data_IF_814022147960
#
_entry.id   IF_814022147960
#
_cell.length_a   1.000
_cell.length_b   1.000
_cell.length_c   1.000
_cell.angle_alpha   90.00
_cell.angle_beta   90.00
_cell.angle_gamma   90.00
#
_symmetry.space_group_name_H-M   'P 1'
#
loop_
_entity.id
_entity.type
_entity.pdbx_description
1 polymer ?
#
# COMPACT_ATOMS: atom_id res chain seq x y z
N UNK A 1 16.20 4.64 -2.98
CA UNK A 1 14.59 5.12 -2.89
C UNK A 1 14.59 5.72 -1.56
N UNK A 2 13.20 6.74 -1.81
CA UNK A 2 13.13 8.27 -1.99
C UNK A 2 12.43 8.11 -0.23
N UNK A 3 12.94 8.69 1.01
CA UNK A 3 12.26 8.66 1.85
C UNK A 3 11.71 8.90 2.39
N UNK A 4 11.28 10.28 1.54
CA UNK A 4 9.91 11.04 1.82
C UNK A 4 8.45 10.15 1.06
N UNK A 5 9.01 9.66 -0.11
CA UNK A 5 7.71 8.71 -0.54
C UNK A 5 7.43 7.29 0.22
N UNK A 6 8.72 6.54 0.71
CA UNK A 6 8.15 6.22 1.67
C UNK A 6 7.77 6.04 2.98
N UNK A 7 7.66 7.37 3.73
CA UNK A 7 7.27 7.91 4.76
C UNK A 7 5.42 7.90 4.68
N UNK A 8 5.49 8.84 3.48
CA UNK A 8 3.61 8.95 2.68
C UNK A 8 3.16 7.79 2.67
N UNK A 9 4.04 6.96 2.10
CA UNK A 9 3.01 5.90 2.04
C UNK A 9 2.55 5.05 3.30
N UNK A 10 3.65 4.79 4.29
CA UNK A 10 3.52 4.67 5.37
C UNK A 10 2.54 5.21 6.72
N UNK A 11 3.02 6.36 5.85
CA UNK A 11 1.57 7.30 7.09
C UNK A 11 0.34 6.89 6.39
N UNK A 12 0.24 7.00 5.22
CA UNK A 12 -0.94 7.08 4.54
C UNK A 12 -1.35 5.54 4.81
N UNK A 13 -0.51 4.79 4.86
CA UNK A 13 -1.01 2.88 5.05
C UNK A 13 -1.40 2.47 6.68
N UNK A 14 -0.79 3.92 7.48
CA UNK A 14 -1.66 3.41 8.95
C UNK A 14 -2.61 4.32 8.93
N UNK A 15 -2.77 5.27 8.30
CA UNK A 15 -4.14 6.36 8.45
C UNK A 15 -5.58 5.62 8.04
N UNK A 16 -4.95 4.76 6.96
CA UNK A 16 -6.43 3.93 6.51
C UNK A 16 -6.26 2.66 6.81
N UNK A 17 -5.56 2.33 7.59
CA UNK A 17 -5.30 0.37 8.71
C UNK A 17 -6.44 1.02 9.61
N UNK A 18 -5.87 2.24 10.43
CA UNK A 18 -6.65 3.02 11.77
C UNK A 18 -7.88 3.31 11.43
N UNK A 19 -8.82 3.46 10.14
CA UNK A 19 -10.01 4.01 10.08
C UNK A 19 -10.73 2.34 9.36
N UNK A 20 -9.73 2.10 8.76
CA UNK A 20 -10.24 0.87 8.45
C UNK A 20 -11.06 -0.82 9.63
N UNK A 21 -9.50 -0.36 11.18
CA UNK A 21 -9.90 -0.52 12.16
C UNK A 21 -11.07 -0.38 12.96
N UNK A 22 -11.69 1.18 13.00
CA UNK A 22 -12.85 1.76 13.41
C UNK A 22 -13.87 1.18 12.97
N UNK A 23 -14.07 1.22 11.61
CA UNK A 23 -14.99 1.03 11.08
C UNK A 23 -15.41 -0.45 11.13
N UNK A 24 -14.34 -1.43 11.02
CA UNK A 24 -14.98 -2.70 11.80
C UNK A 24 -15.54 -3.00 12.91
N UNK A 25 -14.84 -2.03 13.87
CA UNK A 25 -14.92 -2.32 15.33
C UNK A 25 -16.62 -1.18 15.31
N UNK A 26 -16.77 -0.91 14.67
CA UNK A 26 -18.25 -0.03 15.08
C UNK A 26 -19.01 -0.35 13.71
N UNK A 27 -18.95 -1.60 13.52
CA UNK A 27 -19.78 -2.31 12.53
C UNK A 27 -20.76 -1.94 11.69
N UNK A 28 -19.76 -0.80 10.83
CA UNK A 28 -20.54 0.30 9.87
C UNK A 28 -19.95 -0.38 8.69
N UNK A 29 -20.56 -0.40 7.14
CA UNK A 29 -20.49 -0.69 6.51
C UNK A 29 -19.27 0.03 5.88
N UNK A 30 -18.13 -0.04 5.26
CA UNK A 30 -17.23 0.18 4.60
C UNK A 30 -18.34 1.40 3.48
N UNK A 31 -18.43 0.71 2.72
CA UNK A 31 -19.38 1.92 1.36
C UNK A 31 -19.56 3.33 2.48
N UNK A 32 -19.69 3.36 2.96
CA UNK A 32 -21.05 4.64 3.25
C UNK A 32 -19.43 5.50 3.91
N UNK A 33 -17.98 5.47 4.32
CA UNK A 33 -17.02 6.02 3.94
C UNK A 33 -15.88 6.79 2.79
N UNK A 34 -16.89 7.37 2.75
CA UNK A 34 -16.08 8.42 1.62
C UNK A 34 -15.00 8.59 1.57
N UNK A 35 -14.06 8.94 2.95
CA UNK A 35 -13.17 9.36 3.36
C UNK A 35 -12.14 8.38 3.29
N UNK A 36 -12.40 7.09 3.56
CA UNK A 36 -12.04 5.54 3.47
C UNK A 36 -11.29 5.80 2.17
N UNK A 37 -12.23 5.53 0.95
CA UNK A 37 -12.19 5.31 -0.54
C UNK A 37 -11.10 6.64 -0.84
N UNK A 38 -11.14 7.74 -0.41
CA UNK A 38 -10.24 9.18 -0.47
C UNK A 38 -9.02 8.77 -0.25
N UNK A 39 -8.86 8.63 1.05
CA UNK A 39 -7.65 7.83 1.52
C UNK A 39 -6.62 6.65 0.97
N UNK A 40 -7.75 5.53 0.52
CA UNK A 40 -6.79 4.45 -0.46
C UNK A 40 -6.30 4.93 -1.69
N UNK A 41 -7.52 5.68 -2.36
CA UNK A 41 -6.89 6.70 -3.58
C UNK A 41 -5.79 7.53 -3.54
N UNK A 42 -5.35 7.67 -2.41
CA UNK A 42 -4.53 8.71 -1.95
C UNK A 42 -3.26 7.91 -1.85
N UNK A 43 -3.57 6.68 -1.19
CA UNK A 43 -2.29 5.88 -0.96
C UNK A 43 -1.98 5.00 -1.80
N UNK A 44 -3.00 4.85 -3.21
CA UNK A 44 -2.72 4.59 -4.62
C UNK A 44 -1.78 5.05 -5.20
N UNK A 45 -2.82 6.50 -5.35
CA UNK A 45 -1.19 7.83 -5.86
C UNK A 45 0.51 7.15 -5.72
N UNK A 46 0.48 7.17 -4.02
CA UNK A 46 1.67 7.44 -3.66
C UNK A 46 2.68 5.87 -3.92
N UNK A 47 1.29 4.68 -4.28
CA UNK A 47 2.38 3.62 -4.73
C UNK A 47 2.39 4.08 -6.23
N UNK A 48 1.61 4.37 -6.94
CA UNK A 48 2.53 4.17 -8.22
C UNK A 48 3.25 5.74 -8.60
N UNK A 49 3.76 6.62 -7.86
CA UNK A 49 5.00 7.60 -7.60
C UNK A 49 6.23 6.80 -7.05
N UNK A 50 5.91 5.70 -5.92
CA UNK A 50 6.98 5.14 -5.32
C UNK A 50 7.54 3.89 -6.58
N UNK A 51 6.80 3.13 -7.46
CA UNK A 51 6.40 2.37 -8.29
C UNK A 51 7.78 3.36 -9.69
N UNK A 52 6.95 4.20 -10.42
CA UNK A 52 7.95 5.39 -10.52
C UNK A 52 9.59 5.37 -9.98
N UNK A 53 9.75 6.69 -9.15
CA UNK A 53 10.72 6.40 -8.47
C UNK A 53 11.50 5.72 -7.85
N UNK A 54 11.04 4.70 -7.30
CA UNK A 54 11.86 3.33 -7.07
C UNK A 54 12.74 2.62 -8.55
N UNK A 55 11.84 2.62 -9.24
CA UNK A 55 12.27 2.08 -10.82
C UNK A 55 13.63 2.91 -11.35
N UNK A 56 13.17 4.37 -11.26
CA UNK A 56 13.99 5.31 -11.69
C UNK A 56 15.77 5.09 -10.90
N UNK A 57 15.42 5.04 -9.63
CA UNK A 57 15.98 5.01 -8.46
C UNK A 57 17.09 3.94 -8.27
N UNK A 58 16.61 2.94 -8.80
CA UNK A 58 17.39 1.42 -9.49
C UNK A 58 17.99 1.37 -10.88
N UNK A 59 17.33 2.30 -11.87
CA UNK A 59 18.21 2.57 -12.88
C UNK A 59 19.51 3.27 -12.71
N UNK A 60 19.61 4.17 -11.74
CA UNK A 60 20.80 5.15 -11.56
C UNK A 60 21.91 4.40 -10.80
N UNK A 61 21.02 3.99 -9.84
CA UNK A 61 21.91 3.62 -8.66
C UNK A 61 23.43 2.11 -9.03
N UNK A 62 24.43 2.33 -8.56
CA UNK A 62 25.81 1.66 -8.66
C UNK A 62 25.46 0.35 -7.57
N UNK A 63 24.67 0.54 -6.44
CA UNK A 63 24.22 -0.55 -5.79
C UNK A 63 23.87 -1.90 -6.22
N UNK A 64 24.89 -3.05 -5.33
CA UNK A 64 23.97 -4.43 -5.78
C UNK A 64 23.09 -4.86 -5.81
N UNK A 65 21.70 -4.44 -6.13
CA UNK A 65 20.55 -4.71 -5.70
C UNK A 65 19.94 -5.77 -6.78
N UNK A 66 19.01 -6.77 -6.37
CA UNK A 66 18.41 -7.92 -7.26
C UNK A 66 17.45 -7.09 -7.99
N UNK A 67 17.07 -5.97 -8.91
CA UNK A 67 16.28 -5.36 -9.33
C UNK A 67 15.14 -5.74 -10.03
N UNK A 68 15.20 -6.92 -10.61
CA UNK A 68 14.05 -8.13 -11.14
C UNK A 68 13.06 -8.12 -9.54
N UNK A 69 13.53 -8.64 -8.47
CA UNK A 69 13.36 -9.00 -7.59
C UNK A 69 12.18 -7.40 -6.92
N UNK A 70 13.57 -6.36 -6.69
CA UNK A 70 12.63 -5.00 -6.54
C UNK A 70 11.38 -4.68 -7.33
N UNK A 71 11.76 -4.79 -8.15
CA UNK A 71 10.84 -3.95 -9.44
C UNK A 71 9.62 -5.05 -9.18
N UNK A 72 9.52 -6.50 -9.29
CA UNK A 72 8.07 -7.29 -9.00
C UNK A 72 7.38 -7.06 -7.48
N UNK A 73 8.71 -6.80 -6.52
CA UNK A 73 7.85 -6.25 -5.37
C UNK A 73 7.06 -4.56 -5.38
N UNK A 74 8.00 -3.79 -5.81
CA UNK A 74 6.95 -2.42 -6.38
C UNK A 74 5.57 -2.44 -7.31
N UNK A 75 5.51 -3.76 -7.83
CA UNK A 75 4.16 -4.31 -8.87
C UNK A 75 3.91 -4.95 -7.72
N UNK A 76 3.61 -5.88 -7.39
CA UNK A 76 3.06 -6.44 -6.27
C UNK A 76 2.32 -5.07 -5.18
N UNK A 77 3.29 -4.67 -4.41
CA UNK A 77 3.08 -3.23 -3.60
C UNK A 77 1.56 -2.73 -4.30
N UNK A 78 2.28 -2.05 -5.70
CA UNK A 78 0.93 -1.47 -6.16
C UNK A 78 -0.50 -2.14 -6.14
N UNK A 79 -0.45 -3.48 -6.65
CA UNK A 79 -1.62 -4.26 -7.39
C UNK A 79 -2.10 -4.61 -5.72
N UNK A 80 -1.63 -4.58 -4.95
CA UNK A 80 -2.24 -5.37 -3.58
C UNK A 80 -3.56 -4.55 -3.09
N UNK A 81 -3.54 -3.02 -3.44
CA UNK A 81 -4.49 -2.24 -2.64
C UNK A 81 -5.75 -1.85 -3.87
N UNK A 82 -5.75 -1.68 -5.33
CA UNK A 82 -6.64 -1.94 -5.85
C UNK A 82 -7.22 -3.57 -6.22
N UNK A 83 -6.34 -4.61 -5.48
CA UNK A 83 -7.38 -5.80 -5.42
C UNK A 83 -8.53 -5.99 -4.23
N UNK A 84 -7.31 -5.63 -2.95
CA UNK A 84 -8.35 -5.08 -1.90
C UNK A 84 -9.69 -4.28 -2.23
N UNK A 85 -9.28 -2.78 -2.51
CA UNK A 85 -10.72 -1.87 -3.46
C UNK A 85 -11.99 -2.99 -3.39
N UNK A 86 -11.49 -3.43 -4.64
CA UNK A 86 -12.70 -3.72 -5.64
C UNK A 86 -12.81 -5.16 -5.14
N UNK A 87 -12.28 -5.40 -4.14
CA UNK A 87 -12.79 -6.84 -2.94
C UNK A 87 -14.16 -6.05 -2.28
N UNK A 88 -13.67 -4.99 -1.54
CA UNK A 88 -14.31 -4.30 -0.11
C UNK A 88 -15.60 -3.76 -0.87
N UNK A 89 -15.38 -3.38 -2.55
CA UNK A 89 -16.23 -2.60 -3.18
C UNK A 89 -17.47 -3.48 -3.14
N UNK A 90 -17.09 -5.19 -3.55
CA UNK A 90 -18.12 -6.02 -4.05
C UNK A 90 -18.63 -6.76 -2.27
N UNK A 91 -18.09 -6.82 -1.13
CA UNK A 91 -18.79 -7.07 -0.80
C UNK A 91 -19.09 -6.09 0.63
N UNK A 92 -20.67 -6.23 0.78
CA UNK A 92 -21.68 -5.12 1.25
C UNK A 92 -21.92 -4.89 3.57
N UNK A 93 -20.79 -6.08 3.42
CA UNK A 93 -21.16 -6.26 5.33
C UNK A 93 -19.46 -5.51 5.81
N UNK A 94 -19.33 -6.13 6.84
CA UNK A 94 -18.18 -5.53 7.72
C UNK A 94 -16.77 -6.22 7.28
N UNK A 95 -16.66 -7.62 6.39
CA UNK A 95 -16.50 -7.98 6.22
C UNK A 95 -14.97 -7.49 4.77
N UNK A 96 -15.89 -6.39 4.09
CA UNK A 96 -15.10 -5.35 3.21
C UNK A 96 -14.00 -4.52 4.32
N UNK A 97 -14.23 -4.12 5.13
CA UNK A 97 -13.38 -3.67 6.27
C UNK A 97 -12.37 -3.96 6.92
N UNK A 98 -12.77 -5.57 6.89
CA UNK A 98 -11.64 -6.59 7.51
C UNK A 98 -10.77 -6.66 5.98
N UNK A 99 -11.08 -6.89 4.68
CA UNK A 99 -10.34 -7.09 3.98
C UNK A 99 -8.93 -5.95 3.24
N UNK A 100 -10.03 -4.59 3.30
CA UNK A 100 -8.61 -3.35 3.37
C UNK A 100 -8.07 -3.19 4.31
N UNK A 101 -8.39 -3.28 5.59
CA UNK A 101 -6.89 -4.15 6.92
C UNK A 101 -5.93 -4.82 6.53
N UNK A 102 -6.58 -6.27 5.91
CA UNK A 102 -5.39 -7.11 5.23
C UNK A 102 -4.98 -6.50 4.21
N UNK A 103 -5.69 -6.22 3.40
CA UNK A 103 -4.75 -5.35 2.07
C UNK A 103 -3.96 -4.21 2.46
N UNK A 104 -3.98 -3.32 3.18
CA UNK A 104 -2.82 -2.90 3.80
C UNK A 104 -2.03 -2.53 4.72
N UNK A 105 -2.35 -3.81 5.80
CA UNK A 105 -1.18 -4.75 6.32
C UNK A 105 0.06 -5.05 5.39
N UNK A 106 -0.42 -5.58 4.16
CA UNK A 106 -0.03 -6.19 3.33
C UNK A 106 1.03 -5.11 2.50
N UNK A 107 0.61 -4.11 2.18
CA UNK A 107 1.32 -3.05 1.78
C UNK A 107 2.21 -2.48 2.42
N UNK A 108 2.21 -2.41 3.90
CA UNK A 108 3.12 -1.91 4.90
C UNK A 108 4.07 -3.16 4.99
N UNK A 109 3.77 -4.21 5.16
CA UNK A 109 4.96 -5.70 4.89
C UNK A 109 5.38 -5.67 3.99
N UNK A 110 5.28 -4.90 2.53
CA UNK A 110 6.01 -4.95 1.31
C UNK A 110 6.86 -3.74 1.37
N UNK A 111 6.65 -2.27 2.25
CA UNK A 111 7.47 -1.51 2.35
C UNK A 111 8.78 -2.07 3.25
N UNK A 112 8.69 -2.98 4.45
CA UNK A 112 9.74 -3.40 4.88
C UNK A 112 10.92 -4.41 4.22
N UNK A 113 9.92 -4.73 3.35
CA UNK A 113 10.93 -5.78 2.33
C UNK A 113 11.43 -5.24 1.14
N UNK A 114 10.92 -4.06 0.81
CA UNK A 114 11.60 -2.95 -0.39
C UNK A 114 13.10 -2.28 0.37
N UNK A 115 12.54 -2.14 1.85
CA UNK A 115 13.73 -1.72 2.57
C UNK A 115 14.63 -2.34 2.57
N UNK A 116 14.87 -3.81 2.97
CA UNK A 116 15.53 -5.09 2.70
C UNK A 116 16.24 -5.18 1.69
N UNK A 117 15.56 -5.10 0.50
CA UNK A 117 16.42 -5.50 -0.48
C UNK A 117 16.65 -4.15 -1.25
N UNK A 118 16.62 -2.90 -1.02
CA UNK A 118 16.97 -1.74 -1.37
C UNK A 118 18.33 -2.16 -0.55
N UNK A 119 18.31 -2.07 0.71
CA UNK A 119 19.41 -2.30 1.48
C UNK A 119 20.87 -3.23 1.35
N UNK A 120 20.20 -4.21 0.57
CA UNK A 120 21.44 -5.28 0.21
C UNK A 120 20.97 -6.63 0.85
N UNK A 121 19.86 -6.70 1.81
CA UNK A 121 19.70 -7.37 3.28
C UNK A 121 18.37 -8.71 2.35
#
# INVERSE_FOLDING_TARGET
MNPFVLGAVVVLGLAVAVLAVVLVVRDVAVRHSDLLFGLIALLELALLVQLVTGSVALAGTERDVEGVTFVAYLVTNLLALPIGAFWALADKTRVGGAVVLVTVLTVLALQLRLVSIWAGA
#
